data_IF_629886608764
#
_entry.id   IF_629886608764
#
_cell.length_a   1.000
_cell.length_b   1.000
_cell.length_c   1.000
_cell.angle_alpha   90.00
_cell.angle_beta   90.00
_cell.angle_gamma   90.00
#
_symmetry.space_group_name_H-M   'P 1'
#
loop_
_entity.id
_entity.type
_entity.pdbx_description
1 polymer ?
#
# COMPACT_ATOMS: atom_id res chain seq x y z
N UNK A 1 -24.11 -4.26 6.19
CA UNK A 1 -22.82 -3.55 6.10
C UNK A 1 -22.26 -3.21 6.90
N UNK A 2 -21.21 -3.62 7.48
CA UNK A 2 -20.28 -2.96 8.87
C UNK A 2 -19.03 -1.92 8.20
N UNK A 3 -18.48 -1.35 8.41
CA UNK A 3 -17.25 -0.31 8.34
C UNK A 3 -16.84 -0.43 9.58
N UNK A 4 -15.50 -1.54 10.07
CA UNK A 4 -14.68 -1.39 11.06
C UNK A 4 -13.55 -1.19 10.95
N UNK A 5 -12.80 -0.71 12.26
CA UNK A 5 -11.32 -0.59 11.82
C UNK A 5 -10.96 -2.41 12.57
N UNK A 6 -9.70 -2.40 12.35
CA UNK A 6 -8.81 -4.23 12.76
C UNK A 6 -8.44 -3.82 13.99
N UNK A 7 -9.60 -4.19 14.81
CA UNK A 7 -9.58 -3.98 16.75
C UNK A 7 -10.32 -5.18 16.89
N UNK A 8 -9.97 -5.58 18.54
CA UNK A 8 -10.48 -6.41 19.04
C UNK A 8 -12.18 -6.53 19.17
N UNK A 9 -12.84 -4.87 19.55
CA UNK A 9 -13.57 -4.76 19.03
C UNK A 9 -14.75 -5.33 18.58
N UNK A 10 -13.97 -4.92 17.02
CA UNK A 10 -14.28 -5.76 15.73
C UNK A 10 -14.21 -7.33 15.71
N UNK A 11 -13.59 -8.29 15.59
CA UNK A 11 -13.90 -9.16 16.44
C UNK A 11 -14.63 -9.97 17.18
N UNK A 12 -14.97 -9.22 18.21
CA UNK A 12 -16.58 -9.70 19.21
C UNK A 12 -17.65 -9.28 18.40
N UNK A 13 -17.42 -8.25 17.73
CA UNK A 13 -18.78 -8.29 16.93
C UNK A 13 -18.83 -9.38 16.04
N UNK A 14 -17.59 -10.07 15.25
CA UNK A 14 -17.37 -11.03 14.07
C UNK A 14 -18.20 -11.83 14.81
N UNK A 15 -17.32 -12.39 15.87
CA UNK A 15 -17.91 -13.87 16.50
C UNK A 15 -19.51 -13.71 17.18
N UNK A 16 -19.89 -12.71 17.24
CA UNK A 16 -21.78 -12.34 17.35
C UNK A 16 -22.38 -13.16 16.30
N UNK A 17 -22.29 -11.79 15.29
CA UNK A 17 -22.18 -12.54 13.70
C UNK A 17 -22.05 -13.77 12.92
N UNK A 18 -20.77 -14.37 13.04
CA UNK A 18 -21.10 -15.65 12.67
C UNK A 18 -21.16 -16.90 13.60
N UNK A 19 -22.54 -16.24 14.40
CA UNK A 19 -23.32 -17.45 14.94
C UNK A 19 -24.90 -17.53 14.27
N UNK A 20 -24.82 -16.20 13.55
CA UNK A 20 -26.46 -16.07 12.94
C UNK A 20 -26.28 -15.85 11.32
N UNK A 21 -25.03 -15.52 10.90
CA UNK A 21 -25.09 -15.52 9.49
C UNK A 21 -23.60 -16.23 9.30
N UNK A 22 -23.09 -15.98 7.81
CA UNK A 22 -22.13 -16.70 6.87
C UNK A 22 -21.80 -14.86 6.49
N UNK A 23 -20.76 -14.23 7.19
CA UNK A 23 -20.04 -12.80 6.88
C UNK A 23 -19.20 -13.01 5.37
N UNK A 24 -19.03 -12.22 4.80
CA UNK A 24 -18.14 -11.71 4.04
C UNK A 24 -16.91 -10.86 4.66
N UNK A 25 -16.08 -11.21 4.65
CA UNK A 25 -14.74 -9.87 5.36
C UNK A 25 -14.30 -9.48 4.28
N UNK A 26 -14.28 -7.97 4.11
CA UNK A 26 -13.28 -7.41 2.94
C UNK A 26 -12.62 -7.01 3.96
N UNK A 27 -10.88 -7.04 3.32
CA UNK A 27 -9.71 -6.27 3.80
C UNK A 27 -9.44 -5.29 2.59
N UNK A 28 -10.14 -3.61 3.05
CA UNK A 28 -9.69 -2.67 2.68
C UNK A 28 -8.14 -2.19 2.47
N UNK A 29 -7.43 -2.29 3.15
CA UNK A 29 -5.83 -2.34 3.68
C UNK A 29 -4.95 -2.72 3.26
N UNK A 30 -4.05 -2.19 3.07
CA UNK A 30 -2.66 -2.69 2.59
C UNK A 30 -2.70 -4.14 2.66
N UNK A 31 -2.40 -4.95 2.07
CA UNK A 31 -1.98 -6.45 1.62
C UNK A 31 -1.01 -6.97 3.20
N UNK A 32 -0.08 -5.75 3.12
CA UNK A 32 1.24 -6.53 4.14
C UNK A 32 0.44 -6.29 5.49
N UNK A 33 -0.70 -5.54 5.99
CA UNK A 33 -0.70 -5.22 7.59
C UNK A 33 -1.45 -6.58 7.59
N UNK A 34 -2.28 -7.57 6.65
CA UNK A 34 -2.84 -8.54 6.67
C UNK A 34 -1.50 -9.70 7.08
N UNK A 35 -0.46 -10.02 6.82
CA UNK A 35 0.80 -10.74 6.54
C UNK A 35 1.24 -9.93 8.31
N UNK A 36 1.08 -9.11 8.44
CA UNK A 36 1.91 -8.67 9.77
C UNK A 36 0.51 -9.31 11.31
N UNK A 37 0.02 -9.34 10.68
CA UNK A 37 -1.13 -10.35 11.89
C UNK A 37 -1.81 -9.12 12.86
N UNK A 38 -2.11 -9.85 13.59
CA UNK A 38 -3.16 -8.76 14.15
C UNK A 38 -4.81 -9.44 14.40
N UNK A 39 -5.78 -8.81 15.20
CA UNK A 39 -6.93 -9.23 15.76
C UNK A 39 -7.59 -10.28 14.69
N UNK A 40 -8.11 -9.65 13.47
CA UNK A 40 -9.23 -9.78 12.56
C UNK A 40 -8.21 -10.75 11.76
N UNK A 41 -6.81 -10.77 11.09
CA UNK A 41 -5.76 -11.79 10.75
C UNK A 41 -6.09 -13.12 11.31
N UNK A 42 -6.08 -13.20 12.79
CA UNK A 42 -5.78 -14.20 13.22
C UNK A 42 -7.28 -15.04 14.00
N UNK A 43 -7.99 -13.99 13.91
CA UNK A 43 -9.39 -14.30 13.91
C UNK A 43 -10.08 -15.32 12.68
N UNK A 44 -9.58 -14.53 11.44
CA UNK A 44 -9.69 -15.29 10.11
C UNK A 44 -8.98 -17.03 10.14
N UNK A 45 -8.03 -17.02 10.38
CA UNK A 45 -7.60 -17.68 10.40
C UNK A 45 -7.49 -18.97 11.34
N UNK A 46 -8.17 -18.54 12.42
CA UNK A 46 -8.32 -19.44 13.70
C UNK A 46 -10.15 -20.11 12.85
N UNK A 47 -10.54 -19.76 11.89
CA UNK A 47 -11.95 -19.80 11.51
C UNK A 47 -11.88 -20.59 10.28
N UNK A 48 -10.85 -20.17 9.25
CA UNK A 48 -10.79 -20.97 8.00
C UNK A 48 -11.64 -19.97 7.35
N UNK A 49 -11.38 -18.20 7.45
CA UNK A 49 -12.51 -17.49 6.50
C UNK A 49 -10.97 -16.84 6.08
N UNK A 50 -11.22 -16.97 4.34
CA UNK A 50 -10.10 -16.01 3.63
C UNK A 50 -11.07 -14.29 3.31
N UNK A 51 -10.40 -13.37 4.00
CA UNK A 51 -10.73 -12.07 3.41
C UNK A 51 -10.81 -12.10 1.93
N UNK A 52 -11.54 -11.27 1.21
CA UNK A 52 -11.87 -10.71 0.03
C UNK A 52 -10.65 -9.04 -0.11
N UNK A 53 -9.67 -9.14 -0.50
CA UNK A 53 -8.35 -7.93 -1.26
C UNK A 53 -9.30 -6.77 -1.77
N UNK A 54 -10.02 -6.50 -1.43
CA UNK A 54 -9.86 -5.06 -2.20
C UNK A 54 -9.69 -3.70 -1.54
N UNK A 55 -8.30 -3.43 -2.22
CA UNK A 55 -7.54 -2.64 -1.93
C UNK A 55 -8.05 -1.00 -2.97
N UNK A 56 -7.78 -0.15 -2.49
CA UNK A 56 -7.57 1.18 -3.40
C UNK A 56 -6.26 2.16 -2.38
N UNK A 57 -5.12 1.98 -2.87
CA UNK A 57 -4.54 2.78 -2.06
C UNK A 57 -4.22 4.30 -2.25
N UNK A 58 -4.27 5.49 -1.47
CA UNK A 58 -4.18 6.63 -1.66
C UNK A 58 -2.67 7.26 -3.00
N UNK A 59 -2.53 6.23 -3.19
CA UNK A 59 -1.31 6.58 -4.02
C UNK A 59 -1.35 7.26 -5.38
N UNK A 60 -0.81 7.64 -6.12
CA UNK A 60 -0.88 8.30 -7.53
C UNK A 60 -0.76 6.68 -8.39
N UNK A 61 -1.60 6.52 -9.53
CA UNK A 61 -1.23 6.01 -10.48
C UNK A 61 -0.02 5.86 -11.27
N UNK A 62 1.00 5.00 -11.71
CA UNK A 62 2.16 5.26 -12.44
C UNK A 62 1.96 6.36 -13.49
N UNK A 63 0.90 6.14 -14.04
CA UNK A 63 0.40 7.19 -15.41
C UNK A 63 0.64 8.39 -15.16
N UNK A 64 -0.22 8.54 -14.02
CA UNK A 64 -0.40 9.98 -13.59
C UNK A 64 0.98 10.50 -13.05
N UNK A 65 1.92 9.92 -12.56
CA UNK A 65 2.95 10.19 -12.17
C UNK A 65 3.92 10.56 -13.46
N UNK A 66 3.59 10.15 -14.53
CA UNK A 66 4.89 9.83 -15.52
C UNK A 66 4.07 11.37 -16.19
N UNK A 67 2.76 11.37 -16.43
CA UNK A 67 2.13 12.81 -16.72
C UNK A 67 2.77 13.87 -16.16
N UNK A 68 2.70 14.02 -14.72
CA UNK A 68 3.56 14.96 -13.85
C UNK A 68 4.62 15.12 -14.33
N UNK A 69 5.70 14.32 -14.12
CA UNK A 69 7.03 14.57 -14.54
C UNK A 69 6.85 14.78 -15.92
N UNK A 70 6.79 14.44 -17.28
CA UNK A 70 6.43 14.98 -18.42
C UNK A 70 6.32 16.49 -18.35
N UNK A 71 5.42 16.69 -17.62
CA UNK A 71 4.30 18.31 -18.18
C UNK A 71 5.47 19.31 -16.95
N UNK A 72 6.43 18.48 -15.99
CA UNK A 72 7.39 19.88 -14.95
C UNK A 72 8.42 19.50 -15.70
N UNK A 73 8.62 18.85 -16.46
CA UNK A 73 10.09 18.10 -17.40
C UNK A 73 11.57 18.65 -16.66
N UNK A 74 11.53 18.19 -15.08
CA UNK A 74 12.19 18.17 -14.09
C UNK A 74 13.92 17.61 -14.68
N UNK A 75 15.25 18.17 -14.11
CA UNK A 75 16.07 17.85 -14.58
C UNK A 75 16.39 16.64 -14.08
N UNK A 76 16.18 16.26 -12.72
CA UNK A 76 15.80 14.76 -12.18
C UNK A 76 14.94 14.33 -11.10
N UNK A 77 14.87 12.97 -11.53
CA UNK A 77 13.81 12.16 -10.26
C UNK A 77 13.96 11.98 -9.67
N UNK A 78 13.74 11.74 -8.07
CA UNK A 78 14.45 11.14 -7.31
C UNK A 78 13.04 10.07 -7.06
N UNK A 79 12.80 9.24 -6.95
CA UNK A 79 11.92 7.80 -5.72
C UNK A 79 11.76 8.02 -4.89
N UNK A 80 10.57 8.21 -4.19
CA UNK A 80 11.45 7.95 -2.38
C UNK A 80 9.84 7.00 -2.17
N UNK A 81 9.84 6.42 -0.72
CA UNK A 81 8.56 5.79 -0.76
C UNK A 81 8.25 4.50 -1.18
N UNK A 82 9.01 3.91 -1.56
CA UNK A 82 8.60 3.19 -3.11
C UNK A 82 9.73 1.75 -2.78
N UNK A 83 9.14 0.31 -2.94
CA UNK A 83 9.30 0.00 -2.85
C UNK A 83 10.20 -0.63 -4.53
N UNK A 84 10.01 -0.25 -5.40
CA UNK A 84 10.01 -0.14 -6.58
C UNK A 84 10.96 0.81 -7.69
N UNK A 85 11.41 1.54 -6.60
CA UNK A 85 12.29 2.77 -7.49
C UNK A 85 12.86 2.49 -8.80
N UNK A 86 13.85 1.26 -8.93
CA UNK A 86 14.49 1.07 -9.88
C UNK A 86 13.54 1.19 -11.23
N UNK A 87 12.65 0.69 -11.27
CA UNK A 87 11.20 0.53 -12.25
C UNK A 87 10.40 1.86 -12.66
N UNK A 88 10.66 2.79 -11.96
CA UNK A 88 10.31 3.91 -12.53
C UNK A 88 11.45 4.59 -13.69
N UNK A 89 12.61 4.38 -13.98
CA UNK A 89 13.46 4.63 -15.40
C UNK A 89 12.67 3.91 -16.11
N UNK A 90 11.88 2.91 -16.07
CA UNK A 90 11.27 2.18 -17.22
C UNK A 90 10.23 3.09 -18.00
N UNK A 91 8.97 4.00 -17.26
CA UNK A 91 8.43 4.97 -17.37
C UNK A 91 8.61 6.66 -17.28
N UNK A 92 9.57 6.57 -16.84
CA UNK A 92 10.15 8.27 -16.72
C UNK A 92 11.59 8.60 -17.75
N UNK A 93 11.28 9.61 -17.82
CA UNK A 93 13.09 10.20 -17.77
C UNK A 93 13.81 10.57 -16.54
N UNK A 94 15.43 10.80 -16.92
CA UNK A 94 16.03 11.17 -15.94
C UNK A 94 15.87 11.15 -14.27
N UNK A 95 15.62 9.51 -13.72
CA UNK A 95 15.70 8.77 -12.95
C UNK A 95 16.87 8.36 -12.03
N UNK A 96 17.16 9.28 -11.26
CA UNK A 96 17.98 8.65 -10.48
C UNK A 96 17.70 8.05 -8.92
N UNK A 97 18.24 6.57 -8.69
CA UNK A 97 17.55 5.61 -7.91
C UNK A 97 18.49 6.19 -6.16
N UNK A 98 18.13 6.31 -5.35
CA UNK A 98 19.32 6.71 -4.17
C UNK A 98 18.85 5.52 -2.90
N UNK A 99 19.79 4.74 -2.54
CA UNK A 99 19.66 3.93 -1.40
C UNK A 99 19.06 4.94 -0.04
N UNK A 100 18.75 3.86 0.80
CA UNK A 100 18.22 4.37 2.48
C UNK A 100 19.10 4.96 3.36
N UNK A 101 19.38 6.39 3.67
CA UNK A 101 20.40 6.62 4.51
C UNK A 101 21.87 7.25 3.39
N UNK A 102 21.38 6.99 2.17
CA UNK A 102 22.78 7.66 1.33
C UNK A 102 21.96 9.36 1.13
N UNK A 103 23.29 10.17 1.16
CA UNK A 103 23.08 11.73 1.16
C UNK A 103 23.96 11.61 0.03
N UNK A 104 22.83 12.35 -0.98
CA UNK A 104 23.15 13.32 -1.97
C UNK A 104 23.62 14.67 -2.49
N UNK A 105 24.19 15.09 -2.66
CA UNK A 105 24.34 16.50 -2.71
C UNK A 105 23.24 16.75 -4.37
N UNK A 106 22.41 17.63 -3.98
CA UNK A 106 21.30 18.30 -5.27
C UNK A 106 22.25 18.75 -6.90
N UNK A 107 23.69 19.34 -6.09
CA UNK A 107 24.33 20.17 -7.43
C UNK A 107 24.72 19.08 -8.13
N UNK A 108 25.07 18.03 -7.72
CA UNK A 108 26.05 16.47 -8.45
C UNK A 108 25.10 15.86 -9.53
N UNK A 109 23.35 16.25 -9.10
CA UNK A 109 22.49 15.45 -9.90
C UNK A 109 21.96 15.76 -11.10
N UNK A 110 22.30 17.49 -10.86
CA UNK A 110 21.88 18.05 -11.90
C UNK A 110 22.58 19.29 -12.95
N UNK A 111 24.01 18.98 -12.88
CA UNK A 111 25.32 19.22 -13.75
C UNK A 111 24.82 17.69 -14.99
#
# INVERSE_FOLDING_TARGET
VYLARGSGATVALLRFLIRTAKPTIVWSQWSGYLKKGGPIPTFCAERGIEPLLIHSGGHAHPKDLAELVHSLAPKVVVPIHTEAAAQFSQIMPNVHVVDDGEAVEIDSLIM
#
